data_IF_949427285323
#
_entry.id   IF_949427285323
#
_cell.length_a   1.000
_cell.length_b   1.000
_cell.length_c   1.000
_cell.angle_alpha   90.00
_cell.angle_beta   90.00
_cell.angle_gamma   90.00
#
_symmetry.space_group_name_H-M   'P 1'
#
loop_
_entity.id
_entity.type
_entity.pdbx_description
1 polymer ?
#
# COMPACT_ATOMS: atom_id res chain seq x y z
N UNK A 1 3.74 0.41 37.37
CA UNK A 1 3.31 -0.09 36.52
C UNK A 1 4.12 0.50 35.43
N UNK A 2 5.15 -0.49 34.26
CA UNK A 2 6.29 -0.37 33.26
C UNK A 2 5.04 0.50 31.91
N UNK A 3 5.39 1.53 31.60
CA UNK A 3 4.51 2.27 30.57
C UNK A 3 4.25 1.11 29.62
N UNK A 4 3.34 0.74 28.88
CA UNK A 4 3.10 -0.12 28.11
C UNK A 4 3.71 0.33 26.63
N UNK A 5 4.81 0.18 26.35
CA UNK A 5 5.78 0.30 25.19
C UNK A 5 4.95 -0.95 24.43
N UNK A 6 4.59 -0.76 23.36
CA UNK A 6 3.86 -1.16 21.93
C UNK A 6 3.80 -0.30 20.55
N UNK A 7 4.05 -0.84 19.71
CA UNK A 7 4.27 -0.68 18.00
C UNK A 7 3.07 -1.24 17.89
N UNK A 8 2.36 -0.41 16.75
CA UNK A 8 1.60 -1.07 15.59
C UNK A 8 1.93 -1.05 14.42
N UNK A 9 2.22 -2.31 13.78
CA UNK A 9 3.25 -1.72 12.25
C UNK A 9 2.08 -2.41 11.05
N UNK A 10 1.88 -1.75 10.07
CA UNK A 10 1.39 -1.66 9.07
C UNK A 10 2.12 -1.74 8.12
N UNK A 11 2.46 -2.83 7.30
CA UNK A 11 3.53 -3.22 6.37
C UNK A 11 3.47 -3.09 4.75
N UNK A 12 2.95 -1.89 4.70
CA UNK A 12 2.78 -1.60 3.18
C UNK A 12 3.98 -2.00 2.24
N UNK A 13 3.46 -2.30 0.99
CA UNK A 13 4.52 -2.25 0.06
C UNK A 13 4.85 -1.26 -0.38
N UNK A 14 4.68 -0.31 -0.82
CA UNK A 14 5.09 1.42 -0.84
C UNK A 14 5.62 2.12 0.54
N UNK A 15 4.72 1.68 1.10
CA UNK A 15 4.67 2.68 2.76
C UNK A 15 4.72 1.82 3.78
N UNK A 16 6.30 2.11 5.04
CA UNK A 16 5.53 1.37 5.66
C UNK A 16 4.90 2.17 6.75
N UNK A 17 4.13 1.75 8.02
CA UNK A 17 3.54 2.91 9.00
C UNK A 17 3.26 2.57 10.74
N UNK A 18 4.48 3.04 11.29
CA UNK A 18 4.75 2.58 12.83
C UNK A 18 3.68 3.34 14.12
N UNK A 19 3.30 3.27 14.70
CA UNK A 19 2.68 3.62 15.68
C UNK A 19 2.99 3.34 16.95
N UNK A 20 3.67 4.71 17.51
CA UNK A 20 4.01 4.05 18.79
C UNK A 20 3.10 4.33 19.99
N UNK A 21 2.69 3.67 21.01
CA UNK A 21 1.92 3.67 21.98
C UNK A 21 2.78 4.46 22.88
N UNK A 22 3.57 4.69 23.20
CA UNK A 22 4.29 4.81 24.52
C UNK A 22 4.66 6.54 24.13
N UNK A 23 4.96 7.06 23.00
CA UNK A 23 4.65 8.13 22.59
C UNK A 23 3.93 9.01 21.74
N UNK A 24 2.37 8.18 21.53
CA UNK A 24 1.37 8.77 20.99
C UNK A 24 2.00 9.58 19.32
N UNK A 25 2.71 8.65 18.64
CA UNK A 25 3.49 8.85 17.34
C UNK A 25 2.93 7.91 16.23
N UNK A 26 2.94 8.41 14.73
CA UNK A 26 3.38 7.24 13.74
C UNK A 26 4.66 8.19 12.70
N UNK A 27 5.33 7.11 12.49
CA UNK A 27 6.04 7.32 11.72
C UNK A 27 5.18 6.75 10.51
N UNK A 28 5.69 7.04 8.91
CA UNK A 28 5.77 6.33 7.56
C UNK A 28 6.72 7.02 6.93
N UNK A 29 7.11 5.70 6.20
CA UNK A 29 8.50 5.67 5.76
C UNK A 29 8.44 4.98 4.25
N UNK A 30 9.09 5.36 3.17
CA UNK A 30 8.65 4.32 2.10
C UNK A 30 9.81 2.59 2.22
N UNK A 31 9.14 1.84 1.95
CA UNK A 31 9.42 0.37 2.03
C UNK A 31 10.88 0.22 1.03
N UNK A 32 11.67 1.02 0.94
CA UNK A 32 12.67 0.79 0.78
C UNK A 32 13.92 0.86 0.93
N UNK A 33 15.00 -0.03 0.60
CA UNK A 33 16.58 0.33 1.35
C UNK A 33 17.40 0.14 -0.47
N UNK A 34 18.53 1.00 0.26
CA UNK A 34 19.43 1.13 -1.25
C UNK A 34 20.62 0.56 0.04
N UNK A 35 21.42 -0.48 -0.80
CA UNK A 35 22.42 -1.27 -0.71
C UNK A 35 23.97 -0.90 -1.81
N UNK A 36 24.67 -0.51 -0.80
CA UNK A 36 26.02 0.29 -1.46
C UNK A 36 26.83 -1.66 -1.59
N UNK A 37 27.39 -1.25 -2.94
CA UNK A 37 28.42 -2.35 -3.15
C UNK A 37 27.89 -4.40 -2.20
N UNK A 38 26.95 -4.16 -2.75
CA UNK A 38 25.85 -5.81 -1.95
C UNK A 38 25.95 -5.87 -0.39
N UNK A 39 26.73 -5.06 0.10
CA UNK A 39 26.77 -5.31 1.50
C UNK A 39 25.85 -3.91 2.17
N UNK A 40 27.01 -2.75 2.30
CA UNK A 40 26.23 -1.71 3.27
C UNK A 40 25.30 -1.02 2.88
N UNK A 41 24.70 -1.10 4.13
CA UNK A 41 22.92 -0.22 4.40
C UNK A 41 23.45 1.49 3.41
N UNK A 42 23.42 1.91 2.45
CA UNK A 42 23.54 3.75 1.69
C UNK A 42 22.11 4.44 2.18
N UNK A 43 21.05 3.71 2.47
CA UNK A 43 19.99 4.67 2.52
C UNK A 43 19.22 3.93 2.85
N UNK A 44 17.77 4.51 3.80
CA UNK A 44 16.16 3.71 3.27
C UNK A 44 15.53 5.04 3.87
N UNK A 45 14.36 4.23 3.98
CA UNK A 45 12.99 4.89 3.54
C UNK A 45 12.75 6.12 2.72
N UNK A 46 12.41 7.30 2.92
CA UNK A 46 11.99 7.73 1.77
C UNK A 46 13.49 8.90 1.52
N UNK A 47 14.72 8.69 1.98
CA UNK A 47 16.26 8.89 1.63
C UNK A 47 16.40 8.06 -0.08
N UNK A 48 16.35 6.60 0.21
CA UNK A 48 16.35 5.41 -0.44
C UNK A 48 15.48 5.74 -1.74
N UNK A 49 13.89 6.12 -1.59
CA UNK A 49 13.02 6.62 -2.48
C UNK A 49 13.48 7.93 -2.94
N UNK A 50 14.18 8.73 -2.59
CA UNK A 50 14.45 9.85 -3.52
C UNK A 50 15.60 9.59 -4.66
N UNK A 51 16.34 8.43 -4.07
CA UNK A 51 17.33 7.91 -4.98
C UNK A 51 16.77 6.94 -6.23
N UNK A 52 16.24 6.13 -6.63
CA UNK A 52 15.06 4.92 -7.17
C UNK A 52 15.13 6.07 -8.44
N UNK A 53 15.16 5.25 -8.97
CA UNK A 53 15.58 5.57 -10.44
C UNK A 53 16.82 6.39 -11.18
N UNK A 54 17.19 6.89 -10.22
CA UNK A 54 18.71 7.95 -10.25
C UNK A 54 19.59 7.08 -9.81
N UNK A 55 19.77 6.27 -8.82
CA UNK A 55 21.02 5.79 -8.44
C UNK A 55 22.74 5.39 -8.97
N UNK A 56 23.46 5.02 -8.81
CA UNK A 56 24.44 4.83 -9.73
C UNK A 56 24.40 3.48 -9.82
N UNK A 57 25.19 3.07 -10.43
CA UNK A 57 25.36 1.07 -10.57
C UNK A 57 25.60 0.42 -9.56
N UNK A 58 26.78 0.90 -8.86
CA UNK A 58 27.01 0.32 -7.51
C UNK A 58 26.07 0.68 -6.24
N UNK A 59 24.79 1.13 -6.18
CA UNK A 59 23.86 0.90 -5.54
C UNK A 59 22.36 0.36 -5.96
N UNK A 60 22.51 -0.76 -5.44
CA UNK A 60 20.87 -1.29 -5.48
C UNK A 60 20.04 -0.71 -4.06
N UNK A 61 18.88 -0.66 -5.66
CA UNK A 61 17.64 0.09 -4.56
C UNK A 61 16.57 -0.92 -4.35
N UNK A 62 15.57 -1.56 -3.61
CA UNK A 62 15.13 -2.93 -3.55
C UNK A 62 13.91 -2.68 -2.67
N UNK A 63 12.51 -3.29 -3.12
CA UNK A 63 11.75 -3.24 -2.31
C UNK A 63 11.84 -4.19 -1.54
N UNK A 64 11.46 -4.76 0.36
CA UNK A 64 11.78 -6.13 0.75
C UNK A 64 10.32 -7.14 0.65
N UNK A 65 9.28 -6.03 0.33
CA UNK A 65 7.85 -6.44 0.13
C UNK A 65 7.46 -6.42 -0.94
N UNK A 66 6.88 -7.41 -1.69
CA UNK A 66 5.91 -7.49 -3.05
C UNK A 66 5.31 -7.99 -2.99
N UNK A 67 3.74 -7.65 -3.59
CA UNK A 67 2.60 -8.49 -3.76
C UNK A 67 2.11 -8.87 -2.46
N UNK A 68 1.75 -8.00 -1.18
CA UNK A 68 1.59 -8.28 -0.05
C UNK A 68 2.22 -9.31 0.87
N UNK A 69 3.33 -10.10 0.31
CA UNK A 69 3.90 -10.96 0.78
C UNK A 69 5.87 -9.99 1.11
N UNK A 70 6.53 -10.82 1.79
CA UNK A 70 8.01 -10.57 2.04
C UNK A 70 8.95 -11.20 1.21
N UNK A 71 9.71 -10.43 -0.07
CA UNK A 71 10.09 -10.69 -0.69
C UNK A 71 11.81 -10.90 -0.18
N UNK A 72 12.02 -10.10 0.41
CA UNK A 72 13.53 -9.93 1.20
C UNK A 72 13.38 -9.95 2.71
N UNK A 73 13.81 -11.16 3.09
CA UNK A 73 13.57 -10.87 5.03
C UNK A 73 14.59 -10.47 5.33
N UNK A 74 15.91 -10.24 5.06
CA UNK A 74 17.29 -9.87 5.79
C UNK A 74 17.24 -8.57 5.38
N UNK A 75 16.68 -8.12 4.25
CA UNK A 75 16.38 -6.05 4.27
C UNK A 75 15.15 -5.74 5.03
N UNK A 76 14.23 -6.58 4.79
CA UNK A 76 13.07 -6.12 5.71
C UNK A 76 13.28 -6.18 7.22
N UNK A 77 14.10 -7.07 7.68
CA UNK A 77 14.64 -7.21 9.24
C UNK A 77 15.42 -5.97 9.44
N UNK A 78 16.51 -5.64 8.48
CA UNK A 78 17.14 -4.42 8.24
C UNK A 78 16.32 -3.13 8.45
N UNK A 79 15.32 -3.03 7.98
CA UNK A 79 13.99 -1.92 7.69
C UNK A 79 13.46 -1.86 9.26
N UNK A 80 13.43 -2.99 9.42
CA UNK A 80 12.24 -2.85 10.93
C UNK A 80 13.49 -2.35 12.17
N UNK A 81 14.37 -2.93 12.08
CA UNK A 81 15.30 -2.51 13.13
C UNK A 81 15.68 -1.18 12.93
N UNK A 82 15.55 -0.37 11.63
CA UNK A 82 15.97 1.04 11.68
C UNK A 82 15.18 1.95 11.93
N UNK A 83 14.06 1.39 11.25
CA UNK A 83 12.50 2.56 12.04
C UNK A 83 12.51 2.45 13.34
N UNK A 84 12.54 1.50 13.96
CA UNK A 84 12.16 1.08 15.63
C UNK A 84 13.16 2.22 16.40
N UNK A 85 14.66 1.81 15.53
CA UNK A 85 15.86 2.38 16.24
C UNK A 85 15.41 4.05 16.31
N UNK A 86 15.06 4.86 15.10
CA UNK A 86 14.42 5.78 14.93
C UNK A 86 14.10 6.60 15.76
N UNK A 87 12.52 5.47 15.82
CA UNK A 87 11.45 6.12 16.69
C UNK A 87 11.70 6.13 18.05
N UNK A 88 12.74 4.86 18.75
CA UNK A 88 13.44 5.16 19.69
C UNK A 88 14.34 5.90 20.04
N UNK A 89 15.20 6.84 19.26
CA UNK A 89 15.88 7.69 19.26
C UNK A 89 17.43 6.77 19.65
N UNK A 90 17.22 5.89 19.08
CA UNK A 90 18.92 4.46 19.40
C UNK A 90 18.12 3.68 20.75
N UNK A 91 17.25 3.99 21.62
CA UNK A 91 17.36 3.52 22.45
C UNK A 91 15.41 2.24 23.02
N UNK A 92 15.90 1.47 21.57
CA UNK A 92 15.26 0.08 22.42
C UNK A 92 14.93 -0.62 23.38
N UNK A 93 13.88 -0.32 23.97
CA UNK A 93 13.07 -1.05 24.89
C UNK A 93 12.59 -2.27 24.58
N UNK A 94 12.35 -3.10 25.40
CA UNK A 94 10.93 -4.48 25.45
C UNK A 94 10.00 -4.00 24.94
N UNK A 95 9.26 -4.47 23.90
CA UNK A 95 8.15 -3.45 23.47
C UNK A 95 6.97 -4.65 23.07
N UNK A 96 5.96 -4.99 23.33
CA UNK A 96 5.06 -5.64 22.26
C UNK A 96 4.69 -4.97 20.99
N UNK A 97 4.58 -5.58 19.71
CA UNK A 97 4.33 -5.93 18.63
C UNK A 97 3.40 -6.50 17.93
N UNK A 98 2.24 -5.42 16.99
CA UNK A 98 1.28 -6.21 16.41
C UNK A 98 1.25 -5.75 15.49
N UNK A 99 1.33 -6.52 13.87
CA UNK A 99 1.59 -6.51 12.53
C UNK A 99 0.36 -7.21 11.70
N UNK A 100 -0.12 -6.32 10.84
CA UNK A 100 -1.08 -6.11 9.99
C UNK A 100 -0.57 -6.65 9.04
N UNK A 101 -1.31 -8.00 8.99
CA UNK A 101 -0.90 -9.12 7.56
C UNK A 101 -1.76 -9.10 6.49
N UNK A 102 -2.25 -9.28 5.36
CA UNK A 102 -3.11 -9.40 4.63
C UNK A 102 -3.74 -10.69 5.42
N UNK A 103 -5.24 -10.59 4.60
CA UNK A 103 -6.28 -11.79 5.16
C UNK A 103 -5.55 -13.44 4.18
N UNK A 104 -5.96 -13.29 3.03
CA UNK A 104 -5.50 -14.52 2.33
C UNK A 104 -4.24 -14.50 2.13
N UNK A 105 -3.52 -15.00 3.41
CA UNK A 105 -1.94 -15.54 2.63
C UNK A 105 -2.17 -16.79 3.55
N UNK A 106 -1.37 -17.66 3.20
CA UNK A 106 -0.49 -18.74 3.50
C UNK A 106 -0.12 -18.88 4.84
N UNK A 107 -0.76 -19.45 6.13
CA UNK A 107 0.52 -19.53 7.01
C UNK A 107 1.91 -19.52 7.44
N UNK A 108 2.40 -20.49 6.06
CA UNK A 108 4.12 -19.92 5.94
C UNK A 108 4.04 -18.66 6.09
N UNK A 109 3.91 -17.49 5.08
CA UNK A 109 4.11 -16.06 4.97
C UNK A 109 3.32 -15.56 6.32
N UNK A 110 1.99 -15.78 6.56
CA UNK A 110 1.82 -15.23 7.99
C UNK A 110 2.99 -15.69 9.05
N UNK A 111 3.44 -16.80 9.19
CA UNK A 111 4.80 -17.25 10.03
C UNK A 111 6.02 -16.43 9.95
N UNK A 112 6.32 -15.98 8.22
CA UNK A 112 7.51 -15.12 7.73
C UNK A 112 7.01 -13.65 8.35
N UNK A 113 5.78 -13.09 8.44
CA UNK A 113 5.95 -12.07 9.32
C UNK A 113 6.07 -12.12 11.09
N UNK A 114 5.67 -13.18 11.39
CA UNK A 114 6.26 -13.21 13.00
C UNK A 114 7.46 -13.10 13.14
N UNK A 115 8.17 -13.88 12.18
CA UNK A 115 9.70 -14.37 12.49
C UNK A 115 10.28 -13.31 12.07
N UNK A 116 9.71 -12.05 11.54
CA UNK A 116 10.17 -10.55 10.87
C UNK A 116 10.97 -9.88 12.00
N UNK A 117 9.67 -9.97 12.84
CA UNK A 117 9.82 -9.09 13.74
C UNK A 117 10.72 -9.56 15.02
N UNK A 118 10.75 -11.26 15.56
CA UNK A 118 11.41 -11.98 16.37
C UNK A 118 12.75 -11.53 15.65
N UNK A 119 13.19 -11.60 14.68
CA UNK A 119 14.51 -11.67 14.32
C UNK A 119 15.15 -10.13 13.67
N UNK A 120 14.46 -9.41 14.14
CA UNK A 120 14.73 -7.84 13.74
C UNK A 120 15.89 -7.14 14.52
N UNK A 121 15.60 -8.19 15.66
CA UNK A 121 16.50 -7.28 17.05
C UNK A 121 16.15 -6.24 17.79
N UNK A 122 14.84 -5.89 17.99
CA UNK A 122 13.70 -5.17 18.11
C UNK A 122 13.37 -5.74 19.62
N UNK A 123 14.27 -6.18 20.66
CA UNK A 123 13.71 -6.24 21.68
C UNK A 123 12.02 -6.75 21.78
N UNK A 124 11.48 -7.81 20.93
CA UNK A 124 10.23 -8.13 21.00
C UNK A 124 9.74 -9.24 22.34
N UNK A 125 8.76 -8.37 23.15
CA UNK A 125 8.26 -8.67 24.17
C UNK A 125 7.37 -9.95 24.06
N UNK A 126 6.55 -9.54 22.88
CA UNK A 126 4.85 -9.92 22.60
C UNK A 126 4.85 -9.96 21.35
N UNK A 127 4.50 -10.74 20.50
CA UNK A 127 4.46 -10.36 18.88
C UNK A 127 2.46 -11.23 18.88
N UNK A 128 2.24 -9.91 17.87
CA UNK A 128 0.75 -10.24 17.52
C UNK A 128 0.92 -9.62 15.95
N UNK A 129 0.16 -10.95 15.28
CA UNK A 129 0.05 -10.89 13.60
C UNK A 129 -1.77 -10.78 13.78
N UNK A 130 -1.93 -9.38 13.16
CA UNK A 130 -3.68 -9.22 13.01
C UNK A 130 -4.13 -9.30 11.37
N UNK A 131 -5.07 -9.61 11.06
CA UNK A 131 -5.56 -9.41 10.01
C UNK A 131 -5.76 -8.41 9.58
N UNK A 132 -5.51 -7.82 8.62
CA UNK A 132 -4.99 -6.75 8.07
C UNK A 132 -6.88 -5.76 7.73
N UNK A 133 -7.50 -6.10 7.38
CA UNK A 133 -9.04 -6.41 7.11
C UNK A 133 -10.07 -5.50 8.56
N UNK A 134 -9.44 -6.60 9.64
CA UNK A 134 -10.06 -6.35 11.41
C UNK A 134 -8.91 -4.93 11.71
N UNK A 135 -7.74 -4.60 11.38
CA UNK A 135 -6.76 -3.75 11.34
C UNK A 135 -7.49 -2.03 11.00
N UNK A 136 -8.00 -2.57 9.69
CA UNK A 136 -8.42 -0.83 9.11
C UNK A 136 -9.81 -0.61 9.05
N UNK A 137 -10.57 -1.90 9.82
CA UNK A 137 -12.27 -1.62 10.47
C UNK A 137 -12.03 -0.59 12.02
N UNK A 138 -10.97 -1.15 12.55
CA UNK A 138 -10.62 -0.11 14.04
C UNK A 138 -10.31 0.93 13.27
N UNK A 139 -9.20 1.17 12.64
CA UNK A 139 -8.68 2.35 12.02
C UNK A 139 -9.85 3.08 11.72
N UNK A 140 -10.86 2.87 11.09
CA UNK A 140 -12.10 3.61 10.57
C UNK A 140 -12.98 3.49 11.47
N UNK A 141 -12.92 3.60 13.00
CA UNK A 141 -13.70 3.36 13.98
C UNK A 141 -14.59 2.86 13.61
N UNK A 142 -15.02 1.70 13.03
CA UNK A 142 -16.21 0.30 13.01
C UNK A 142 -16.07 -0.16 14.08
N UNK A 143 -17.45 -0.24 14.27
CA UNK A 143 -17.51 -1.27 15.70
C UNK A 143 -17.17 -3.21 14.94
N UNK A 144 -16.42 -3.30 14.73
CA UNK A 144 -16.11 -4.62 14.51
C UNK A 144 -16.94 -5.95 15.08
N UNK A 145 -16.82 -5.74 16.07
CA UNK A 145 -17.56 -6.63 17.20
C UNK A 145 -19.24 -7.10 16.86
N UNK A 146 -19.55 -5.65 16.41
CA UNK A 146 -21.17 -6.32 16.26
C UNK A 146 -21.38 -6.95 15.06
N UNK A 147 -22.71 -7.60 15.20
CA UNK A 147 -23.29 -8.71 14.49
C UNK A 147 -23.41 -8.19 12.89
N UNK A 148 -23.51 -6.64 12.47
CA UNK A 148 -23.52 -6.05 11.55
C UNK A 148 -22.55 -6.12 10.48
N UNK A 149 -22.87 -6.75 9.32
CA UNK A 149 -22.17 -6.86 8.13
C UNK A 149 -21.57 -5.68 7.80
N UNK A 150 -20.19 -5.67 7.38
CA UNK A 150 -19.83 -4.38 6.61
C UNK A 150 -18.27 -5.12 5.92
N UNK A 151 -18.61 -4.39 4.87
CA UNK A 151 -17.46 -4.39 3.42
C UNK A 151 -16.29 -3.44 3.65
N UNK A 152 -15.04 -4.12 3.70
CA UNK A 152 -14.66 -3.41 3.48
C UNK A 152 -13.40 -3.46 2.25
N UNK A 153 -13.01 -2.39 1.30
CA UNK A 153 -12.17 -2.52 -0.18
C UNK A 153 -10.58 -1.40 0.54
N UNK A 154 -9.61 -2.41 0.85
CA UNK A 154 -8.22 -1.73 1.05
C UNK A 154 -7.87 -1.46 -0.07
N UNK A 155 -7.23 -0.75 -1.34
CA UNK A 155 -7.16 -0.28 -2.40
C UNK A 155 -5.23 -0.30 -2.12
N UNK A 156 -4.61 -1.17 -1.62
CA UNK A 156 -3.37 -0.86 -1.68
C UNK A 156 -2.09 -0.32 -2.77
N UNK A 157 -0.60 -0.20 -2.62
CA UNK A 157 -0.12 -0.29 -3.80
C UNK A 157 0.24 -1.51 -4.58
N UNK A 158 0.37 -2.56 -4.38
CA UNK A 158 0.51 -3.71 -5.32
C UNK A 158 -0.75 -4.74 -5.11
N UNK A 159 -1.78 -4.65 -3.88
CA UNK A 159 -2.76 -5.40 -3.89
C UNK A 159 -3.99 -4.72 -3.73
N UNK A 160 -5.18 -5.15 -4.12
CA UNK A 160 -6.63 -4.31 -3.18
C UNK A 160 -7.03 -5.84 -2.28
N UNK A 161 -7.40 -5.23 -0.96
CA UNK A 161 -8.27 -6.93 -0.36
C UNK A 161 -9.68 -6.56 -0.22
N UNK A 162 -10.58 -7.26 -0.65
CA UNK A 162 -11.59 -7.12 -0.52
C UNK A 162 -12.69 -8.13 0.88
N UNK A 163 -12.83 -6.96 2.01
CA UNK A 163 -13.39 -8.36 2.81
C UNK A 163 -14.66 -8.10 3.66
N UNK A 164 -15.31 -8.74 4.29
CA UNK A 164 -16.67 -9.11 4.57
C UNK A 164 -16.27 -9.19 6.36
N UNK A 165 -16.74 -8.32 7.29
CA UNK A 165 -16.24 -8.48 8.72
C UNK A 165 -18.01 -8.66 9.39
N UNK A 166 -18.04 -9.34 10.11
CA UNK A 166 -18.71 -9.29 11.25
C UNK A 166 -18.97 -10.09 12.90
N UNK A 167 -18.91 -9.79 13.77
CA UNK A 167 -18.69 -10.56 14.86
C UNK A 167 -17.13 -10.53 15.45
N UNK A 168 -16.63 -9.16 15.11
CA UNK A 168 -15.24 -9.52 15.29
C UNK A 168 -14.23 -10.26 14.44
N UNK A 169 -14.83 -10.89 13.39
CA UNK A 169 -14.21 -12.16 12.51
C UNK A 169 -14.51 -11.28 11.18
N UNK A 170 -13.55 -12.41 9.98
CA UNK A 170 -13.60 -12.28 8.76
C UNK A 170 -14.72 -13.30 8.29
N UNK A 171 -15.63 -12.60 7.47
CA UNK A 171 -16.39 -13.60 6.95
C UNK A 171 -16.36 -14.50 5.53
N UNK A 172 -15.77 -13.58 4.54
CA UNK A 172 -15.45 -13.32 3.24
C UNK A 172 -14.27 -12.82 3.21
N UNK A 173 -13.39 -13.11 2.88
CA UNK A 173 -12.25 -11.99 2.32
C UNK A 173 -11.53 -13.17 0.94
N UNK A 174 -11.15 -12.04 -0.03
CA UNK A 174 -10.37 -11.87 -1.73
C UNK A 174 -9.62 -10.97 -1.32
N UNK A 175 -8.20 -11.40 -1.66
CA UNK A 175 -6.92 -10.45 -2.28
C UNK A 175 -6.80 -10.38 -4.09
N UNK A 176 -6.52 -9.46 -4.24
CA UNK A 176 -5.97 -9.11 -5.89
C UNK A 176 -5.14 -8.73 -5.82
N UNK A 177 -4.22 -8.49 -7.06
CA UNK A 177 -3.08 -8.79 -7.43
C UNK A 177 -3.10 -7.18 -8.11
N UNK A 178 -3.93 -6.11 -7.78
CA UNK A 178 -4.07 -4.58 -8.38
C UNK A 178 -3.92 -3.54 -7.57
N UNK A 179 -3.28 -2.76 -7.63
CA UNK A 179 -3.21 -1.73 -7.10
C UNK A 179 -2.54 -0.59 -7.39
N UNK A 180 -2.20 0.17 -7.07
CA UNK A 180 -1.24 1.99 -7.12
C UNK A 180 -0.09 1.46 -8.19
N UNK A 181 0.47 0.49 -8.15
CA UNK A 181 1.49 -0.03 -9.07
C UNK A 181 0.68 -0.45 -10.58
N UNK A 182 -0.24 -1.36 -10.67
CA UNK A 182 -0.63 -1.61 -11.85
C UNK A 182 -1.42 0.01 -12.42
N UNK A 183 -1.96 1.00 -11.77
CA UNK A 183 -2.46 1.90 -12.16
C UNK A 183 -0.88 2.87 -12.73
N UNK A 184 -0.18 2.85 -12.41
CA UNK A 184 1.00 3.92 -12.35
C UNK A 184 1.71 3.13 -13.69
N UNK A 185 1.89 1.69 -13.91
CA UNK A 185 2.07 0.78 -15.03
C UNK A 185 1.04 1.22 -16.20
N UNK A 186 -0.04 1.35 -15.86
CA UNK A 186 -0.83 1.55 -16.91
C UNK A 186 -0.91 3.17 -17.70
N UNK A 187 -0.52 4.19 -17.03
CA UNK A 187 -0.17 5.37 -16.87
C UNK A 187 1.12 5.65 -18.06
N UNK A 188 2.44 4.10 -17.47
CA UNK A 188 3.16 4.96 -18.06
C UNK A 188 3.21 3.81 -19.84
N UNK A 189 2.38 2.56 -19.87
CA UNK A 189 2.58 2.51 -20.91
C UNK A 189 1.55 3.15 -22.14
N UNK A 190 0.39 3.95 -21.67
CA UNK A 190 -0.50 4.74 -22.01
C UNK A 190 0.59 6.07 -22.72
N UNK A 191 1.47 6.53 -21.52
CA UNK A 191 2.35 7.84 -22.45
C UNK A 191 3.28 7.31 -23.28
N UNK A 192 3.63 6.08 -23.34
CA UNK A 192 4.90 5.30 -23.98
C UNK A 192 3.77 5.47 -25.54
N UNK A 193 2.30 4.84 -25.30
CA UNK A 193 2.12 4.30 -26.57
C UNK A 193 2.06 5.28 -27.56
N UNK A 194 0.91 7.03 -26.83
CA UNK A 194 0.23 7.65 -27.57
C UNK A 194 1.52 8.47 -27.75
N UNK A 195 2.59 9.47 -27.09
CA UNK A 195 3.84 9.95 -26.83
C UNK A 195 4.98 9.71 -27.53
N UNK A 196 5.39 8.88 -27.57
CA UNK A 196 6.39 8.21 -27.76
C UNK A 196 8.07 8.31 -26.59
N UNK A 197 6.81 8.91 -25.71
CA UNK A 197 7.78 9.40 -24.17
C UNK A 197 7.69 7.85 -23.00
N UNK A 198 8.74 7.93 -22.58
CA UNK A 198 9.56 7.62 -21.67
C UNK A 198 9.58 8.10 -20.58
N UNK A 199 8.55 7.96 -19.30
CA UNK A 199 8.46 8.41 -18.40
C UNK A 199 8.89 7.60 -16.97
N UNK A 200 9.28 8.20 -16.22
CA UNK A 200 9.76 6.96 -15.08
C UNK A 200 8.51 6.57 -13.54
N UNK A 201 8.49 5.86 -12.83
CA UNK A 201 7.13 5.41 -12.52
C UNK A 201 6.66 6.87 -11.31
N UNK A 202 7.91 6.97 -10.50
CA UNK A 202 7.37 8.29 -9.78
C UNK A 202 6.72 9.51 -10.57
N UNK A 203 7.19 9.93 -11.85
CA UNK A 203 6.44 10.71 -12.50
C UNK A 203 4.56 10.17 -12.84
N UNK A 204 4.60 9.17 -13.10
CA UNK A 204 3.82 8.24 -13.71
C UNK A 204 2.31 8.33 -12.40
N UNK A 205 3.43 7.89 -10.88
CA UNK A 205 2.63 8.06 -10.00
C UNK A 205 1.90 9.45 -9.47
N UNK A 206 2.77 10.67 -9.48
CA UNK A 206 2.54 11.91 -9.94
C UNK A 206 1.05 12.74 -10.63
N UNK A 207 1.95 12.35 -11.40
CA UNK A 207 0.56 12.59 -12.49
C UNK A 207 -1.11 11.99 -12.15
N UNK A 208 -0.92 10.17 -11.99
CA UNK A 208 -2.30 9.92 -11.45
C UNK A 208 -2.73 10.22 -9.84
N UNK A 209 -2.07 11.01 -9.02
CA UNK A 209 -2.38 11.34 -7.90
C UNK A 209 -3.03 13.10 -7.99
N UNK A 210 -2.80 13.46 -9.22
CA UNK A 210 -3.10 14.99 -9.39
C UNK A 210 -4.02 14.89 -10.64
N UNK A 211 -4.49 13.82 -11.01
CA UNK A 211 -5.86 14.22 -11.87
C UNK A 211 -6.84 14.71 -11.74
N UNK A 212 -7.32 14.89 -10.19
CA UNK A 212 -8.79 15.54 -9.90
C UNK A 212 -8.28 16.66 -9.55
N UNK A 213 -7.45 17.15 -9.22
CA UNK A 213 -6.79 18.85 -9.35
C UNK A 213 -6.45 19.52 -10.54
N UNK A 214 -6.14 18.34 -11.89
CA UNK A 214 -5.71 19.18 -12.44
C UNK A 214 -6.92 19.25 -14.20
N UNK A 215 -8.33 18.53 -13.55
CA UNK A 215 -9.53 18.64 -14.01
C UNK A 215 -10.00 19.48 -13.57
N UNK A 216 -9.91 19.62 -12.63
CA UNK A 216 -10.54 20.83 -12.02
C UNK A 216 -9.97 22.31 -12.45
N UNK A 217 -8.92 22.51 -12.99
CA UNK A 217 -8.25 23.44 -13.67
C UNK A 217 -8.12 23.57 -15.36
N UNK A 218 -8.79 22.18 -15.75
CA UNK A 218 -9.03 22.24 -17.13
C UNK A 218 -7.48 22.08 -17.54
N UNK A 219 -6.36 21.39 -16.94
CA UNK A 219 -5.18 21.49 -17.62
C UNK A 219 -5.29 20.21 -18.12
N UNK A 220 -3.98 19.46 -19.01
CA UNK A 220 -3.31 18.59 -19.20
C UNK A 220 -1.96 18.51 -17.51
N UNK A 221 -1.48 17.23 -17.45
CA UNK A 221 -0.46 16.69 -17.31
C UNK A 221 0.53 17.17 -17.66
N UNK A 222 1.50 17.89 -17.34
CA UNK A 222 2.96 18.96 -17.72
C UNK A 222 3.99 17.41 -17.29
N UNK A 223 4.34 16.53 -17.89
CA UNK A 223 5.89 16.18 -17.81
C UNK A 223 6.55 15.85 -18.62
N UNK A 224 7.77 15.62 -17.96
CA UNK A 224 9.39 15.63 -18.45
C UNK A 224 9.85 14.45 -18.73
N UNK A 225 10.21 13.59 -19.84
CA UNK A 225 10.41 12.88 -20.16
C UNK A 225 11.36 12.25 -21.69
N UNK A 226 11.63 11.08 -21.80
CA UNK A 226 12.38 10.92 -23.00
C UNK A 226 11.81 10.16 -24.17
N UNK A 227 12.15 10.90 -25.24
CA UNK A 227 11.25 10.78 -26.52
C UNK A 227 12.56 9.51 -27.18
N UNK A 228 11.47 8.50 -27.35
CA UNK A 228 12.36 6.98 -28.00
C UNK A 228 12.71 7.11 -28.77
N UNK A 229 12.10 7.94 -30.03
CA UNK A 229 12.48 8.30 -31.46
C UNK A 229 13.77 8.86 -31.41
N UNK A 230 14.53 9.93 -30.95
CA UNK A 230 14.99 10.99 -31.22
C UNK A 230 15.89 11.16 -29.99
N UNK A 231 15.83 10.22 -28.97
CA UNK A 231 16.40 10.09 -27.99
C UNK A 231 16.76 11.17 -26.31
N UNK A 232 16.21 12.56 -27.03
CA UNK A 232 16.36 13.76 -26.32
C UNK A 232 15.43 13.82 -25.01
N UNK A 233 15.29 14.21 -23.89
CA UNK A 233 14.59 14.92 -23.23
C UNK A 233 13.58 16.16 -23.66
N UNK A 234 12.59 15.69 -23.82
CA UNK A 234 11.34 16.63 -23.71
C UNK A 234 10.37 16.69 -23.18
N UNK A 235 9.09 18.01 -23.38
CA UNK A 235 8.08 18.11 -22.21
C UNK A 235 7.21 18.07 -23.27
N UNK A 236 6.15 17.08 -22.56
CA UNK A 236 4.62 17.23 -23.16
C UNK A 236 3.39 18.02 -22.25
N UNK A 237 2.52 18.10 -22.61
CA UNK A 237 1.25 17.77 -21.68
C UNK A 237 0.84 16.71 -22.19
N UNK A 238 -0.30 15.64 -20.91
CA UNK A 238 -1.16 14.89 -21.11
C UNK A 238 -2.27 14.81 -20.69
N UNK A 239 -3.50 14.57 -21.78
CA UNK A 239 -4.67 14.90 -21.04
C UNK A 239 -5.52 14.63 -20.31
N UNK A 240 -5.89 14.61 -19.56
CA UNK A 240 -6.70 13.70 -18.19
C UNK A 240 -7.69 12.82 -18.57
N UNK A 241 -8.39 12.77 -19.73
CA UNK A 241 -9.21 12.07 -20.04
C UNK A 241 -8.65 10.64 -20.51
N UNK A 242 -7.43 10.51 -21.42
CA UNK A 242 -6.44 9.98 -21.88
C UNK A 242 -5.88 8.84 -20.21
N UNK A 243 -5.57 10.09 -19.45
CA UNK A 243 -4.85 8.70 -18.46
C UNK A 243 -6.28 8.17 -17.51
N UNK A 244 -7.40 8.76 -17.18
CA UNK A 244 -8.76 7.99 -16.62
C UNK A 244 -8.95 7.34 -17.56
N UNK A 245 -8.87 6.69 -18.80
CA UNK A 245 -9.56 6.02 -19.87
C UNK A 245 -8.25 4.82 -19.49
N UNK A 246 -7.35 4.65 -19.46
CA UNK A 246 -6.08 3.74 -19.01
C UNK A 246 -6.50 3.45 -17.57
N UNK A 247 -7.28 3.94 -17.06
CA UNK A 247 -7.19 3.42 -15.19
C UNK A 247 -8.51 2.54 -15.13
N UNK A 248 -9.38 2.96 -16.09
CA UNK A 248 -10.67 1.65 -16.11
C UNK A 248 -10.79 0.46 -16.00
N UNK A 249 -10.14 -0.28 -17.05
CA UNK A 249 -9.70 -1.49 -17.00
C UNK A 249 -9.40 -2.20 -15.40
N UNK A 250 -8.47 -1.35 -14.79
CA UNK A 250 -8.14 -1.89 -13.29
C UNK A 250 -9.14 -1.37 -12.35
N UNK A 251 -10.08 -0.66 -12.36
CA UNK A 251 -10.59 0.09 -11.83
C UNK A 251 -12.05 -1.25 -11.78
N UNK A 252 -12.41 -1.60 -13.26
CA UNK A 252 -13.23 -2.76 -12.98
C UNK A 252 -12.90 -3.97 -12.59
N UNK A 253 -11.74 -4.14 -12.67
CA UNK A 253 -11.01 -5.31 -11.99
C UNK A 253 -11.43 -5.88 -10.93
N UNK A 254 -11.42 -4.43 -9.77
CA UNK A 254 -11.74 -4.32 -8.22
C UNK A 254 -12.74 -4.59 -8.53
N UNK A 255 -13.87 -3.43 -8.91
CA UNK A 255 -15.06 -3.55 -8.79
C UNK A 255 -15.62 -4.78 -8.98
N UNK A 256 -15.22 -5.96 -10.14
CA UNK A 256 -15.95 -7.08 -9.94
C UNK A 256 -15.78 -7.93 -8.81
N UNK A 257 -14.41 -7.84 -8.76
CA UNK A 257 -14.26 -8.34 -7.23
C UNK A 257 -15.14 -8.20 -5.85
N UNK A 258 -15.02 -7.21 -5.89
CA UNK A 258 -16.54 -6.67 -4.98
C UNK A 258 -17.93 -7.29 -5.35
N UNK A 259 -17.67 -7.06 -6.71
CA UNK A 259 -19.50 -8.04 -6.82
C UNK A 259 -19.36 -9.38 -6.71
N UNK A 260 -18.22 -10.36 -7.06
CA UNK A 260 -18.17 -11.73 -6.13
C UNK A 260 -17.80 -11.58 -5.26
N UNK A 261 -17.41 -11.33 -4.20
CA UNK A 261 -17.79 -11.09 -2.62
C UNK A 261 -19.59 -11.10 -2.76
N UNK A 262 -19.96 -9.96 -2.97
CA UNK A 262 -21.17 -9.91 -2.77
C UNK A 262 -21.98 -10.63 -3.09
N UNK A 263 -22.12 -11.53 -4.13
CA UNK A 263 -22.57 -12.77 -4.53
C UNK A 263 -22.34 -14.00 -3.72
N UNK A 264 -21.53 -14.36 -2.92
CA UNK A 264 -21.59 -15.25 -1.67
C UNK A 264 -21.67 -14.37 -0.34
N UNK A 265 -22.00 -13.27 -0.19
CA UNK A 265 -22.45 -12.75 1.24
C UNK A 265 -24.28 -13.54 1.60
N UNK A 266 -23.86 -14.13 2.57
CA UNK A 266 -25.13 -14.30 3.53
C UNK A 266 -25.82 -13.28 3.10
N UNK A 267 -27.05 -13.29 3.29
CA UNK A 267 -28.85 -12.27 2.49
C UNK A 267 -28.79 -11.31 3.87
N UNK A 268 -28.47 -11.81 4.74
CA UNK A 268 -28.59 -10.90 6.12
C UNK A 268 -27.08 -10.05 6.19
N UNK A 269 -26.02 -10.30 6.14
CA UNK A 269 -25.20 -9.38 5.66
C UNK A 269 -25.02 -8.33 4.97
N UNK A 270 -25.63 -9.24 3.58
CA UNK A 270 -25.90 -8.07 2.11
C UNK A 270 -26.43 -7.27 3.15
N UNK A 271 -27.94 -7.29 3.17
CA UNK A 271 -28.93 -6.27 3.63
C UNK A 271 -28.26 -5.46 4.49
N UNK A 272 -27.55 -5.52 5.58
CA UNK A 272 -26.66 -4.38 6.22
C UNK A 272 -25.41 -3.73 5.35
N UNK A 273 -24.73 -4.56 4.44
CA UNK A 273 -23.91 -3.79 3.68
C UNK A 273 -24.53 -2.52 2.87
N UNK A 274 -25.89 -3.08 2.24
CA UNK A 274 -27.14 -2.31 1.31
C UNK A 274 -27.06 -0.61 2.28
N UNK A 275 -27.31 -1.39 3.27
CA UNK A 275 -27.73 0.09 4.73
C UNK A 275 -26.90 1.11 4.85
N UNK A 276 -25.19 0.34 4.67
CA UNK A 276 -24.43 1.21 4.93
C UNK A 276 -23.57 1.12 4.21
N UNK A 277 -23.54 0.97 3.28
CA UNK A 277 -22.07 0.88 1.77
C UNK A 277 -21.26 0.26 1.94
N UNK A 278 -20.04 0.62 1.41
CA UNK A 278 -18.58 -0.16 1.01
C UNK A 278 -17.95 0.94 1.68
N UNK A 279 -16.56 1.07 2.81
CA UNK A 279 -15.58 1.50 3.27
C UNK A 279 -14.61 1.08 2.54
N UNK A 280 -14.01 2.21 1.86
CA UNK A 280 -12.99 2.18 1.15
C UNK A 280 -11.39 2.86 2.16
N UNK A 281 -10.46 2.18 2.17
CA UNK A 281 -8.87 2.18 2.81
C UNK A 281 -7.86 2.46 1.71
N UNK A 282 -7.03 2.27 2.25
CA UNK A 282 -5.80 2.34 1.55
C UNK A 282 -5.05 3.23 0.29
N UNK A 283 -4.18 3.57 -0.02
CA UNK A 283 -3.51 4.90 -0.32
C UNK A 283 -4.20 5.00 -1.83
N UNK A 284 -4.02 3.40 -2.98
CA UNK A 284 -4.60 3.66 -4.06
C UNK A 284 -6.54 4.22 -4.23
N UNK A 285 -7.39 3.87 -2.92
CA UNK A 285 -8.58 4.61 -3.33
C UNK A 285 -8.90 5.89 -3.19
N UNK A 286 -7.67 6.89 -3.07
CA UNK A 286 -7.98 8.09 -3.18
C UNK A 286 -7.49 8.34 -4.97
N UNK A 287 -7.47 7.51 -5.38
CA UNK A 287 -7.47 8.13 -7.11
C UNK A 287 -8.56 8.08 -7.85
N UNK A 288 -8.79 9.39 -8.32
CA UNK A 288 -10.14 10.46 -8.77
C UNK A 288 -11.05 9.13 -9.73
N UNK A 289 -11.99 9.47 -9.63
CA UNK A 289 -13.13 8.37 -9.98
C UNK A 289 -13.42 7.11 -9.76
N UNK A 290 -12.46 6.33 -8.95
CA UNK A 290 -12.74 5.18 -8.40
C UNK A 290 -14.34 4.92 -8.10
N UNK A 291 -14.31 5.82 -6.59
CA UNK A 291 -14.89 5.86 -5.69
C UNK A 291 -16.53 6.01 -6.28
N UNK A 292 -16.75 7.47 -7.34
CA UNK A 292 -17.79 7.18 -7.70
C UNK A 292 -17.99 5.98 -9.24
N UNK A 293 -17.07 5.64 -9.49
CA UNK A 293 -17.61 4.52 -10.61
C UNK A 293 -18.06 3.14 -9.56
N UNK A 294 -17.48 3.16 -8.47
CA UNK A 294 -17.92 1.74 -7.42
C UNK A 294 -19.44 2.09 -7.12
N UNK A 295 -19.51 3.39 -6.99
CA UNK A 295 -20.77 3.71 -6.34
C UNK A 295 -22.19 3.52 -7.95
N UNK A 296 -21.72 3.89 -8.89
CA UNK A 296 -22.90 3.86 -10.25
C UNK A 296 -22.89 1.87 -10.35
N UNK A 297 -21.76 1.20 -10.07
CA UNK A 297 -21.58 -0.07 -10.14
C UNK A 297 -22.74 -1.47 -9.52
#
# INVERSE_FOLDING_TARGET
>A
MVPNCAYGIDLGTSNIKIYSLSDDSVMMEKNMIAIENKKDIFAYGNSAYEMYEKAPANIQISHPLSNGVIADINNMERLIHLFISDMSKGNIRPADFYIAVPTDITEVEKRAFYDLIKDANVKARKIMVVEKAIADGLGMDIDVKNSQGVLVVDIGYDTTEVSILSLGGIVLSRLIKTGGLKFDEAVRQTVRREFNLLIGQKTAATIRQSIGDLEKEGKGAVVYGRDIVVGLPVEREIPTDLINSCLEEHFNTIIDSVKVILERTPPELGADIFKHGVYLTGGASQTSHFAELLQKS
#
